data_IF_933797642933
#
_entry.id   IF_933797642933
#
_cell.length_a   1.000
_cell.length_b   1.000
_cell.length_c   1.000
_cell.angle_alpha   90.00
_cell.angle_beta   90.00
_cell.angle_gamma   90.00
#
_symmetry.space_group_name_H-M   'P 1'
#
loop_
_entity.id
_entity.type
_entity.pdbx_description
1 polymer ?
#
# COMPACT_ATOMS: atom_id res chain seq x y z
N UNK A 1 4.79 -22.72 -7.18
CA UNK A 1 3.80 -21.37 -6.24
C UNK A 1 3.30 -21.22 -4.93
N UNK A 2 3.00 -20.63 -4.34
CA UNK A 2 2.95 -20.47 -3.09
C UNK A 2 0.99 -19.81 -3.02
N UNK A 3 0.19 -20.47 -2.53
CA UNK A 3 -1.35 -19.79 -2.21
C UNK A 3 -1.12 -19.04 -1.71
N UNK A 4 -1.78 -18.17 -1.55
CA UNK A 4 -2.01 -16.85 -0.78
C UNK A 4 -3.73 -16.26 -0.53
N UNK A 5 -4.19 -15.57 0.58
CA UNK A 5 -5.50 -14.77 -0.02
C UNK A 5 -5.77 -14.34 -1.44
N UNK A 6 -5.09 -13.84 -1.70
CA UNK A 6 -5.17 -12.44 -2.89
C UNK A 6 -4.85 -13.12 -4.24
N UNK A 7 -3.79 -13.58 -4.14
CA UNK A 7 -3.16 -14.25 -5.72
C UNK A 7 -2.35 -15.75 -5.12
N UNK A 8 -2.15 -16.08 -6.48
CA UNK A 8 -0.48 -16.98 -6.09
C UNK A 8 0.98 -16.72 -6.48
N UNK A 9 1.79 -16.90 -5.51
CA UNK A 9 3.03 -15.64 -5.90
C UNK A 9 4.40 -16.98 -6.12
N UNK A 10 4.92 -16.92 -6.89
CA UNK A 10 6.51 -17.70 -6.91
C UNK A 10 7.57 -17.80 -6.18
N UNK A 11 7.50 -19.10 -5.78
CA UNK A 11 8.59 -19.35 -4.10
C UNK A 11 9.70 -18.40 -4.57
N UNK A 12 10.14 -17.89 -5.40
CA UNK A 12 11.55 -17.46 -4.81
C UNK A 12 11.09 -16.27 -4.38
N UNK A 13 9.98 -15.20 -4.95
CA UNK A 13 9.90 -14.19 -4.18
C UNK A 13 9.22 -13.81 -3.06
N UNK A 14 8.36 -15.36 -2.79
CA UNK A 14 7.74 -15.62 -1.62
C UNK A 14 8.79 -15.60 -0.28
N UNK A 15 10.13 -16.52 -0.98
CA UNK A 15 11.14 -16.23 -0.01
C UNK A 15 11.85 -15.08 0.42
N UNK A 16 12.07 -14.37 -0.90
CA UNK A 16 12.73 -12.97 -0.81
C UNK A 16 12.07 -12.03 0.07
N UNK A 17 10.29 -11.97 0.23
CA UNK A 17 9.44 -11.01 0.93
C UNK A 17 9.99 -11.00 2.85
N UNK A 18 10.20 -12.45 3.08
CA UNK A 18 10.17 -12.92 4.59
C UNK A 18 11.68 -12.08 5.21
N UNK A 19 12.82 -11.39 4.76
CA UNK A 19 13.90 -10.93 4.85
C UNK A 19 13.17 -9.04 5.36
N UNK A 20 12.42 -9.01 4.36
CA UNK A 20 12.00 -7.36 4.52
C UNK A 20 12.00 -7.15 6.40
N UNK A 21 12.62 -6.04 7.00
CA UNK A 21 12.38 -5.85 8.29
C UNK A 21 12.04 -4.30 8.46
N UNK A 22 11.87 -3.55 7.32
CA UNK A 22 11.39 -2.30 7.08
C UNK A 22 10.38 -2.27 6.01
N UNK A 23 9.23 -2.01 6.39
CA UNK A 23 8.73 -1.31 4.97
C UNK A 23 8.09 0.05 5.09
N UNK A 24 8.48 1.01 4.06
CA UNK A 24 8.41 2.34 3.32
C UNK A 24 7.19 2.47 2.68
N UNK A 25 6.19 3.10 2.69
CA UNK A 25 4.57 3.11 1.78
C UNK A 25 4.88 4.77 1.57
N UNK A 26 4.23 5.20 0.53
CA UNK A 26 3.99 6.42 0.12
C UNK A 26 2.22 6.83 0.65
N UNK A 27 1.76 8.31 0.72
CA UNK A 27 0.71 8.31 1.35
C UNK A 27 -0.31 8.38 0.25
N UNK A 28 -0.36 9.51 -0.72
CA UNK A 28 -1.27 9.67 -1.73
C UNK A 28 -1.09 8.62 -2.66
N UNK A 29 -2.37 8.31 -2.92
CA UNK A 29 -2.86 6.29 -3.72
C UNK A 29 -2.23 4.98 -3.02
N UNK A 30 -1.65 5.59 -1.61
CA UNK A 30 -1.26 4.40 -1.86
C UNK A 30 -2.68 4.00 -0.27
N UNK A 31 -2.15 4.78 0.63
CA UNK A 31 -3.40 4.85 1.47
C UNK A 31 -4.52 5.57 1.72
N UNK A 32 -4.29 6.43 0.50
CA UNK A 32 -5.34 7.31 0.42
C UNK A 32 -5.91 6.62 -1.15
N UNK A 33 -7.16 7.24 -1.37
CA UNK A 33 -7.56 7.26 -3.00
C UNK A 33 -6.79 8.21 -3.55
N UNK A 34 -6.11 8.81 -3.49
CA UNK A 34 -5.30 9.74 -3.96
C UNK A 34 -5.83 11.26 -4.02
N UNK A 35 -6.79 11.33 -3.66
CA UNK A 35 -7.88 12.52 -3.92
C UNK A 35 -7.24 13.52 -2.52
N UNK A 36 -7.66 14.64 -2.71
CA UNK A 36 -7.46 15.34 -2.00
C UNK A 36 -8.60 16.90 -1.94
N UNK A 37 -8.70 16.58 -0.88
CA UNK A 37 -10.72 17.17 -0.76
C UNK A 37 -10.24 18.64 0.26
N UNK A 38 -10.85 20.08 -0.67
CA UNK A 38 -10.77 20.86 -0.19
C UNK A 38 -11.75 21.74 0.48
N UNK A 39 -12.09 21.61 1.43
CA UNK A 39 -12.88 22.46 2.71
C UNK A 39 -12.75 24.05 2.27
N UNK A 40 -14.51 24.56 2.44
CA UNK A 40 -14.79 25.72 2.56
C UNK A 40 -13.97 27.15 3.20
N UNK A 41 -13.53 26.45 4.50
CA UNK A 41 -12.79 26.98 5.10
C UNK A 41 -11.44 27.11 5.41
N UNK A 42 -10.83 26.51 4.04
CA UNK A 42 -9.25 26.18 4.09
C UNK A 42 -8.96 24.97 5.07
N UNK A 43 -9.75 23.82 5.28
CA UNK A 43 -9.45 22.02 5.31
C UNK A 43 -9.27 21.45 4.14
N UNK A 44 -7.88 20.90 4.49
CA UNK A 44 -7.52 19.96 3.50
C UNK A 44 -7.71 18.25 4.64
N UNK A 45 -8.05 17.77 3.28
CA UNK A 45 -8.96 16.11 4.14
C UNK A 45 -8.37 15.32 3.22
N UNK A 46 -7.57 13.80 3.57
CA UNK A 46 -6.91 13.10 2.68
C UNK A 46 -7.66 11.66 3.16
N UNK A 47 -8.75 11.37 1.46
CA UNK A 47 -8.98 10.39 2.43
C UNK A 47 -8.64 8.68 1.85
#
# INVERSE_FOLDING_TARGET
MVKTLYTELPHAFYQQLQQIKLLVCDVDGVFSDGRIYLGNQGEELKA
#
